data_IF_365350714849
#
_entry.id   IF_365350714849
#
_cell.length_a   1.000
_cell.length_b   1.000
_cell.length_c   1.000
_cell.angle_alpha   90.00
_cell.angle_beta   90.00
_cell.angle_gamma   90.00
#
_symmetry.space_group_name_H-M   'P 1'
#
loop_
_entity.id
_entity.type
_entity.pdbx_description
1 polymer ?
#
# COMPACT_ATOMS: atom_id res chain seq x y z
N UNK A 1 -25.19 14.13 8.11
CA UNK A 1 -23.82 14.05 6.80
C UNK A 1 -24.82 14.21 5.42
N UNK A 2 -24.96 15.30 4.81
CA UNK A 2 -25.11 15.85 3.33
C UNK A 2 -24.76 14.87 2.36
N UNK A 3 -25.39 14.16 1.35
CA UNK A 3 -24.85 13.69 0.19
C UNK A 3 -22.91 13.58 0.02
N UNK A 4 -23.12 15.23 -0.13
CA UNK A 4 -21.68 15.34 -0.67
C UNK A 4 -20.86 15.08 0.33
N UNK A 5 -20.96 15.02 1.51
CA UNK A 5 -19.93 14.86 2.23
C UNK A 5 -19.62 12.94 2.55
N UNK A 6 -20.70 12.16 2.03
CA UNK A 6 -20.92 10.49 1.98
C UNK A 6 -19.39 10.37 0.79
N UNK A 7 -19.55 11.17 -0.25
CA UNK A 7 -18.92 11.15 -1.78
C UNK A 7 -17.03 11.57 -1.25
N UNK A 8 -17.25 12.79 -0.56
CA UNK A 8 -16.06 12.92 -0.33
C UNK A 8 -15.14 12.08 0.41
N UNK A 9 -16.24 11.19 1.64
CA UNK A 9 -15.37 10.49 2.82
C UNK A 9 -14.80 8.51 1.35
N UNK A 10 -16.01 8.55 0.59
CA UNK A 10 -15.89 7.19 -0.09
C UNK A 10 -14.42 7.65 -1.41
N UNK A 11 -14.74 9.17 -1.36
CA UNK A 11 -13.08 8.99 -2.64
C UNK A 11 -11.73 9.28 -1.83
N UNK A 12 -12.17 9.72 -0.60
CA UNK A 12 -10.52 9.39 0.24
C UNK A 12 -9.77 8.17 0.38
N UNK A 13 -11.12 7.46 0.92
CA UNK A 13 -10.64 6.13 0.79
C UNK A 13 -10.92 5.19 0.06
N UNK A 14 -10.81 5.20 -1.45
CA UNK A 14 -10.52 5.07 -2.33
C UNK A 14 -9.03 5.53 -2.86
N UNK A 15 -8.83 6.96 -2.69
CA UNK A 15 -7.15 7.24 -3.09
C UNK A 15 -6.38 6.63 -2.08
N UNK A 16 -6.86 6.39 -0.48
CA UNK A 16 -6.24 5.84 0.47
C UNK A 16 -5.54 4.75 0.37
N UNK A 17 -6.31 3.95 -0.42
CA UNK A 17 -6.24 2.33 -0.78
C UNK A 17 -5.16 2.21 -2.19
N UNK A 18 -5.33 3.19 -3.07
CA UNK A 18 -4.91 3.45 -4.75
C UNK A 18 -3.30 3.60 -4.03
N UNK A 19 -3.21 4.89 -3.33
CA UNK A 19 -1.92 5.20 -3.10
C UNK A 19 -0.82 4.41 -2.25
N UNK A 20 -1.71 3.50 -1.13
CA UNK A 20 -0.70 2.63 -0.25
C UNK A 20 -0.44 1.14 -1.60
N UNK A 21 -1.28 1.02 -2.82
CA UNK A 21 -1.19 0.27 -3.35
C UNK A 21 0.01 0.58 -4.26
N UNK A 22 0.42 1.42 -4.50
CA UNK A 22 1.69 2.73 -5.38
C UNK A 22 2.24 2.63 -4.83
N UNK A 23 2.35 2.88 -3.43
CA UNK A 23 3.88 2.81 -2.55
C UNK A 23 4.04 1.26 -2.68
N UNK A 24 3.73 0.30 -2.15
CA UNK A 24 3.58 -0.80 -2.02
C UNK A 24 4.32 -1.08 -3.76
N UNK A 25 4.19 -1.18 -5.06
CA UNK A 25 5.00 -1.39 -5.81
C UNK A 25 5.98 -0.65 -6.16
N UNK A 26 6.25 0.80 -5.80
CA UNK A 26 7.48 1.51 -5.69
C UNK A 26 8.50 0.81 -4.79
N UNK A 27 7.56 0.28 -3.67
CA UNK A 27 8.63 -0.56 -2.50
C UNK A 27 9.63 -1.76 -3.64
N UNK A 28 8.47 -2.31 -4.14
CA UNK A 28 9.14 -3.96 -4.60
C UNK A 28 10.06 -3.21 -6.25
N UNK A 29 9.73 -2.01 -6.92
CA UNK A 29 10.81 -1.41 -7.67
C UNK A 29 12.21 -1.44 -7.53
N UNK A 30 11.80 -0.45 -6.12
CA UNK A 30 13.20 0.21 -5.58
C UNK A 30 13.82 -1.35 -4.93
N UNK A 31 13.31 -2.36 -4.07
CA UNK A 31 14.00 -3.56 -3.65
C UNK A 31 14.62 -4.59 -4.96
N UNK A 32 14.17 -4.46 -6.07
CA UNK A 32 15.00 -5.10 -7.02
C UNK A 32 15.81 -4.64 -7.43
N UNK A 33 15.51 -3.34 -7.64
CA UNK A 33 16.93 -2.28 -7.99
C UNK A 33 18.14 -2.80 -7.27
N UNK A 34 17.75 -2.50 -5.81
CA UNK A 34 19.32 -2.54 -4.61
C UNK A 34 19.64 -4.28 -5.19
N UNK A 35 18.59 -5.56 -5.15
CA UNK A 35 19.09 -7.16 -5.49
C UNK A 35 20.07 -6.94 -6.69
N UNK A 36 19.07 -6.08 -8.27
CA UNK A 36 20.38 -6.23 -9.74
C UNK A 36 21.91 -5.36 -9.20
N UNK A 37 22.12 -4.94 -7.77
CA UNK A 37 23.51 -4.19 -7.58
C UNK A 37 23.74 -2.68 -7.91
N UNK A 38 22.47 -2.14 -8.19
CA UNK A 38 22.60 -0.42 -8.96
C UNK A 38 22.88 0.00 -7.43
N UNK A 39 23.18 -0.40 -6.31
CA UNK A 39 23.28 0.44 -5.31
C UNK A 39 24.56 -0.49 -4.91
N UNK A 40 26.19 0.29 -4.93
CA UNK A 40 27.14 -0.99 -4.66
C UNK A 40 27.08 -1.07 -3.13
N UNK A 41 26.80 0.22 -2.35
CA UNK A 41 27.09 0.21 -0.85
C UNK A 41 25.57 -0.42 -0.06
N UNK A 42 24.68 -0.61 -0.99
CA UNK A 42 23.67 -1.48 -0.02
C UNK A 42 23.57 -2.89 -0.49
N UNK A 43 23.64 -3.96 0.66
CA UNK A 43 23.28 -5.35 0.72
C UNK A 43 22.27 -5.50 0.15
N UNK A 44 22.35 -7.14 -0.33
CA UNK A 44 21.37 -7.42 -1.46
C UNK A 44 19.99 -7.67 -0.33
N UNK A 45 20.33 -8.12 0.89
CA UNK A 45 19.56 -8.63 1.87
C UNK A 45 18.55 -7.34 2.03
N UNK A 46 18.88 -6.24 1.59
CA UNK A 46 17.97 -5.05 1.96
C UNK A 46 17.17 -4.80 1.05
N UNK A 47 17.33 -5.06 0.05
CA UNK A 47 16.40 -5.23 -1.52
C UNK A 47 15.80 -6.21 -0.98
N UNK A 48 16.09 -7.84 -0.97
CA UNK A 48 15.12 -8.73 -0.85
C UNK A 48 14.01 -8.02 0.65
N UNK A 49 14.49 -7.71 1.88
CA UNK A 49 13.40 -7.10 2.31
C UNK A 49 12.50 -6.42 1.75
N UNK A 50 12.92 -5.55 1.74
CA UNK A 50 12.14 -4.34 0.51
C UNK A 50 10.93 -4.81 -0.13
N UNK A 51 12.07 -5.69 -0.68
CA UNK A 51 10.95 -6.32 -1.89
C UNK A 51 9.01 -6.92 -0.99
N UNK A 52 9.30 -7.57 -0.49
CA UNK A 52 8.85 -8.71 0.61
C UNK A 52 7.91 -7.65 1.28
N UNK A 53 8.60 -6.38 1.99
CA UNK A 53 7.25 -5.49 2.80
C UNK A 53 6.91 -4.58 1.18
N UNK A 54 6.88 -4.30 0.21
CA UNK A 54 5.94 -3.56 -0.48
C UNK A 54 4.82 -4.81 -0.98
N UNK A 55 5.28 -6.15 -1.10
CA UNK A 55 4.34 -7.24 -1.22
C UNK A 55 3.38 -6.87 -0.49
N UNK A 56 3.56 -6.74 1.14
CA UNK A 56 2.79 -7.00 1.99
C UNK A 56 2.01 -5.87 1.86
N UNK A 57 3.19 -4.57 1.74
CA UNK A 57 2.05 -3.60 1.59
C UNK A 57 0.65 -3.33 0.59
N UNK A 58 1.55 -4.01 -0.75
CA UNK A 58 0.59 -4.40 -2.20
C UNK A 58 -0.84 -5.22 -1.40
N UNK A 59 -0.86 -5.70 0.10
CA UNK A 59 -1.82 -6.75 -0.39
C UNK A 59 -2.61 -6.49 1.16
N UNK A 60 -1.64 -6.88 2.29
CA UNK A 60 -2.25 -6.87 3.68
C UNK A 60 -3.27 -5.19 3.90
N UNK A 61 -2.15 -4.22 3.61
CA UNK A 61 -2.45 -2.71 4.20
C UNK A 61 -3.80 -2.50 3.50
N UNK A 62 -3.93 -2.39 2.69
CA UNK A 62 -5.45 -2.00 1.65
C UNK A 62 -6.59 -2.99 2.23
N UNK A 63 -6.19 -4.47 2.65
CA UNK A 63 -6.95 -5.33 3.42
C UNK A 63 -7.45 -5.10 4.82
N UNK A 64 -6.47 -4.55 5.55
CA UNK A 64 -6.56 -3.79 6.80
C UNK A 64 -7.51 -2.60 6.22
N UNK A 65 -7.49 -1.53 5.89
CA UNK A 65 -7.97 -0.46 5.47
C UNK A 65 -9.29 -0.21 5.29
N UNK A 66 -9.31 -1.42 3.75
CA UNK A 66 -10.70 -1.58 3.57
C UNK A 66 -11.83 -2.28 4.61
N UNK A 67 -11.10 -3.50 5.42
CA UNK A 67 -11.67 -3.86 6.83
C UNK A 67 -11.86 -2.59 7.67
N UNK A 68 -11.26 -1.24 8.15
CA UNK A 68 -11.12 -0.69 9.12
C UNK A 68 -12.58 0.24 8.71
N UNK A 69 -12.88 0.33 7.53
CA UNK A 69 -13.44 1.04 7.02
C UNK A 69 -14.92 0.52 6.50
N UNK A 70 -14.86 -1.04 6.83
CA UNK A 70 -16.61 -1.53 6.46
C UNK A 70 -17.35 -1.28 7.31
N UNK A 71 -18.25 -0.66 7.07
CA UNK A 71 -19.67 0.26 8.16
C UNK A 71 -20.51 -1.31 8.49
N UNK A 72 -20.30 -1.41 9.84
CA UNK A 72 -21.05 -2.48 10.00
C UNK A 72 -22.04 -2.98 9.13
N UNK A 73 -22.99 -4.04 9.04
CA UNK A 73 -24.29 -4.80 8.26
C UNK A 73 -25.11 -3.82 9.70
N UNK A 74 -26.27 -3.42 9.26
CA UNK A 74 -26.96 -2.58 9.92
C UNK A 74 -28.05 -4.14 10.50
N UNK A 75 -27.90 -4.35 11.56
CA UNK A 75 -28.60 -5.50 12.25
C UNK A 75 -29.95 -5.39 12.55
#
# INVERSE_FOLDING_TARGET
MTPDQKDAQARNRYFAITFTRLLGVAFVVFGIMVVYGRFESIPKIVGYVLVVNGLIDIVILPRVMARRWRTPPAA
#
